data_IF_151529945647
#
_entry.id   IF_151529945647
#
_cell.length_a   1.000
_cell.length_b   1.000
_cell.length_c   1.000
_cell.angle_alpha   90.00
_cell.angle_beta   90.00
_cell.angle_gamma   90.00
#
_symmetry.space_group_name_H-M   'P 1'
#
loop_
_entity.id
_entity.type
_entity.pdbx_description
1 polymer ?
#
# COMPACT_ATOMS: atom_id res chain seq x y z
N UNK A 1 -3.75 13.51 -5.63
CA UNK A 1 -2.99 12.20 -5.35
C UNK A 1 -2.98 11.25 -6.43
N UNK A 2 -1.68 10.57 -6.56
CA UNK A 2 -1.55 9.82 -7.46
C UNK A 2 -2.38 8.42 -7.70
N UNK A 3 -3.04 8.04 -8.98
CA UNK A 3 -3.62 6.67 -9.12
C UNK A 3 -2.57 5.93 -9.04
N UNK A 4 -2.75 4.58 -8.31
CA UNK A 4 -2.17 3.95 -8.26
C UNK A 4 -2.08 2.90 -9.46
N UNK A 5 -1.27 2.25 -9.59
CA UNK A 5 -1.13 1.14 -11.55
C UNK A 5 -0.40 0.05 -10.54
N UNK A 6 -1.20 -0.99 -10.56
CA UNK A 6 -0.53 -2.34 -10.07
C UNK A 6 0.53 -2.96 -11.46
N UNK A 7 0.09 -2.21 -12.60
CA UNK A 7 1.11 -2.63 -13.82
C UNK A 7 2.56 -2.68 -13.72
N UNK A 8 2.67 -1.24 -12.43
CA UNK A 8 4.24 -0.88 -12.51
C UNK A 8 4.67 -1.81 -11.65
N UNK A 9 3.97 -2.26 -10.69
CA UNK A 9 4.42 -3.13 -9.36
C UNK A 9 4.88 -4.44 -10.35
N UNK A 10 3.93 -4.74 -10.77
CA UNK A 10 4.30 -6.36 -12.25
C UNK A 10 5.35 -6.26 -12.64
N UNK A 11 6.15 -4.89 -13.61
CA UNK A 11 7.16 -4.63 -14.18
C UNK A 11 8.52 -4.50 -13.58
N UNK A 12 8.23 -4.12 -12.22
CA UNK A 12 9.49 -4.23 -11.06
C UNK A 12 9.74 -5.99 -10.79
N UNK A 13 8.54 -6.49 -10.35
CA UNK A 13 9.09 -7.86 -10.35
C UNK A 13 9.41 -9.19 -11.40
N UNK A 14 8.70 -8.13 -12.52
CA UNK A 14 9.32 -9.03 -13.63
C UNK A 14 10.98 -8.52 -14.38
N UNK A 15 11.54 -7.41 -13.36
CA UNK A 15 12.98 -7.08 -14.18
C UNK A 15 12.69 -6.29 -14.91
N UNK A 16 11.54 -5.47 -15.09
CA UNK A 16 11.34 -4.48 -16.31
C UNK A 16 11.39 -2.98 -16.13
N UNK A 17 11.17 -2.15 -16.95
CA UNK A 17 11.68 -0.25 -16.23
C UNK A 17 9.94 -0.32 -16.18
N UNK A 18 9.80 0.45 -14.80
CA UNK A 18 7.97 0.82 -14.69
C UNK A 18 8.53 2.13 -15.51
N UNK A 19 7.43 2.73 -15.39
CA UNK A 19 6.76 3.78 -16.21
C UNK A 19 6.94 5.58 -15.18
N UNK A 20 7.11 5.13 -14.00
CA UNK A 20 7.35 5.97 -13.18
C UNK A 20 8.22 5.30 -11.27
N UNK A 21 8.75 5.61 -11.23
CA UNK A 21 9.54 5.17 -10.04
C UNK A 21 8.39 4.38 -8.81
N UNK A 22 8.34 3.08 -8.72
CA UNK A 22 7.79 2.31 -7.87
C UNK A 22 7.98 2.46 -6.60
N UNK A 23 7.38 2.63 -5.30
CA UNK A 23 7.58 1.53 -3.90
C UNK A 23 7.43 0.39 -3.81
N UNK A 24 8.32 -0.62 -2.54
CA UNK A 24 8.29 -1.58 -2.53
C UNK A 24 8.83 -1.64 -1.33
N UNK A 25 7.43 -2.31 -0.09
CA UNK A 25 7.78 -2.71 1.14
C UNK A 25 6.59 -3.66 1.67
N UNK A 26 7.29 -4.54 2.49
CA UNK A 26 6.49 -5.78 2.88
C UNK A 26 5.48 -5.01 3.54
N UNK A 27 5.73 -4.21 4.43
CA UNK A 27 4.48 -3.76 5.86
C UNK A 27 5.24 -2.36 5.90
N UNK A 28 4.55 -1.16 6.46
CA UNK A 28 4.57 0.08 6.82
C UNK A 28 4.63 -0.59 8.70
N UNK A 29 5.33 0.45 9.45
CA UNK A 29 4.83 0.85 10.77
C UNK A 29 3.50 0.89 11.15
N UNK A 30 2.96 0.44 12.10
CA UNK A 30 1.36 0.65 13.04
C UNK A 30 0.95 2.23 12.49
N UNK A 31 2.02 2.85 14.00
CA UNK A 31 1.74 4.21 13.71
C UNK A 31 1.58 5.20 11.98
N UNK A 32 2.55 4.46 11.18
CA UNK A 32 2.11 4.93 9.95
C UNK A 32 1.04 4.72 9.44
N UNK A 33 0.22 3.55 9.56
CA UNK A 33 -1.06 3.22 8.95
C UNK A 33 -1.91 4.06 9.29
N UNK A 34 -2.27 3.79 10.50
CA UNK A 34 -3.33 4.81 11.33
C UNK A 34 -2.55 6.55 10.67
N UNK A 35 -1.99 6.73 11.16
CA UNK A 35 -1.80 8.37 10.39
C UNK A 35 -2.05 8.94 8.66
N UNK A 36 -1.10 7.91 7.88
CA UNK A 36 -1.68 8.02 6.89
C UNK A 36 -3.14 7.58 6.13
N UNK A 37 -3.45 6.65 6.93
CA UNK A 37 -5.32 6.19 6.17
C UNK A 37 -6.23 7.16 6.92
N UNK A 38 -6.07 8.01 8.13
CA UNK A 38 -7.03 8.71 8.98
C UNK A 38 -7.67 7.91 9.60
N UNK A 39 -7.38 6.68 10.02
CA UNK A 39 -8.59 5.16 10.55
C UNK A 39 -7.53 4.74 11.42
N UNK A 40 -8.09 3.98 12.63
CA UNK A 40 -7.46 3.12 13.94
C UNK A 40 -7.63 1.55 13.78
N UNK A 41 -6.90 1.13 13.76
CA UNK A 41 -6.57 -0.68 13.98
C UNK A 41 -7.39 -1.14 15.06
N UNK A 42 -7.77 -2.17 14.38
CA UNK A 42 -8.92 -2.75 15.44
C UNK A 42 -8.71 -4.37 15.76
N UNK A 43 -7.19 -4.86 14.98
CA UNK A 43 -7.38 -6.27 15.48
C UNK A 43 -8.43 -7.08 14.62
N UNK A 44 -9.44 -6.16 14.02
CA UNK A 44 -10.58 -7.09 12.96
C UNK A 44 -9.53 -7.33 11.70
N UNK A 45 -9.33 -8.36 11.11
CA UNK A 45 -8.75 -8.32 9.94
C UNK A 45 -9.29 -7.81 8.34
N UNK A 46 -10.63 -7.77 8.88
CA UNK A 46 -11.54 -6.92 7.49
C UNK A 46 -11.68 -5.37 7.39
N UNK A 47 -11.74 -5.11 9.06
CA UNK A 47 -11.41 -3.53 9.07
C UNK A 47 -9.79 -3.30 8.70
N UNK A 48 -9.47 -3.42 9.66
CA UNK A 48 -7.59 -3.73 9.25
C UNK A 48 -7.13 -3.34 7.62
N UNK A 49 -7.90 -4.33 6.96
CA UNK A 49 -7.35 -4.22 6.15
C UNK A 49 -7.91 -2.91 4.85
N UNK A 50 -9.22 -2.42 5.03
CA UNK A 50 -9.00 -0.99 4.83
C UNK A 50 -8.45 0.42 5.86
N UNK A 51 -7.69 -0.07 6.78
CA UNK A 51 -6.62 1.11 6.91
C UNK A 51 -5.25 0.79 6.11
N UNK A 52 -4.63 -0.22 5.98
CA UNK A 52 -3.89 -0.99 4.89
C UNK A 52 -3.55 -0.12 3.53
N UNK A 53 -4.52 -0.27 3.03
CA UNK A 53 -5.20 0.27 1.87
C UNK A 53 -5.64 1.86 1.67
N UNK A 54 -5.75 2.52 2.59
CA UNK A 54 -5.92 3.74 2.98
C UNK A 54 -4.37 4.19 3.26
N UNK A 55 -3.94 3.40 3.68
CA UNK A 55 -2.44 4.29 4.20
C UNK A 55 -1.73 3.78 2.70
N UNK A 56 -1.59 2.67 2.31
CA UNK A 56 -0.46 2.59 1.15
C UNK A 56 -0.86 3.83 -0.06
N UNK A 57 -2.46 3.74 -0.27
CA UNK A 57 -2.72 4.60 -1.16
C UNK A 57 -2.53 6.22 -1.10
N UNK A 58 -2.59 6.57 0.23
CA UNK A 58 -2.48 7.82 0.79
C UNK A 58 -0.66 8.11 0.25
N UNK A 59 0.25 6.77 0.99
CA UNK A 59 1.44 7.52 0.56
C UNK A 59 2.20 6.60 -0.87
N UNK A 60 1.50 6.84 -1.89
CA UNK A 60 1.61 7.06 -3.02
C UNK A 60 1.80 5.47 -3.62
N UNK A 61 1.75 4.30 -2.92
CA UNK A 61 2.16 2.91 -3.35
C UNK A 61 1.22 2.59 -4.54
N UNK A 62 1.79 2.07 -5.50
CA UNK A 62 0.56 0.97 -6.75
C UNK A 62 0.05 -0.20 -5.77
N UNK A 63 0.07 -0.96 -4.73
CA UNK A 63 -0.41 -1.96 -4.34
C UNK A 63 -0.61 -1.85 -2.94
N UNK A 64 -0.99 -2.50 -2.13
CA UNK A 64 -1.24 -3.32 -0.99
C UNK A 64 -0.88 -4.67 -0.49
N UNK A 65 -0.24 -4.45 0.85
CA UNK A 65 0.02 -6.15 0.92
C UNK A 65 -1.20 -6.11 2.27
N UNK A 66 -2.06 -7.66 2.20
CA UNK A 66 -3.30 -7.63 3.18
C UNK A 66 -3.02 -8.38 3.91
N UNK A 67 -2.95 -9.07 5.12
CA UNK A 67 -3.24 -10.27 5.71
C UNK A 67 -4.22 -11.15 5.65
N UNK A 68 -3.59 -12.40 4.82
CA UNK A 68 -5.09 -13.32 4.32
C UNK A 68 -4.68 -13.90 5.86
#
# INVERSE_FOLDING_TARGET
MREPNFNDMLKVLNKEKPERPTLFEFFLHERLYEKLSGLKLNGNLLNDSRVYIKAYKNAGYDYTTVMG
#
